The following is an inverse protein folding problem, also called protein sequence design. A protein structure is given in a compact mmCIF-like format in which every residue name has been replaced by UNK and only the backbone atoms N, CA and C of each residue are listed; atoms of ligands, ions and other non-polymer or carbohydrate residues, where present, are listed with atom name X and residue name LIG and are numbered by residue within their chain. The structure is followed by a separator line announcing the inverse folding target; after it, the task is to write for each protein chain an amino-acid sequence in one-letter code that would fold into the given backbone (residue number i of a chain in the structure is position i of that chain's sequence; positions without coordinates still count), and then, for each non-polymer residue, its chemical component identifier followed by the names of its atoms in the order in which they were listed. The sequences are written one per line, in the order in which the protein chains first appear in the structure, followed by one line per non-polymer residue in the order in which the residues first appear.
data_IF_204853428659
#
_entry.id   IF_204853428659
#
_cell.length_a   1.000
_cell.length_b   1.000
_cell.length_c   1.000
_cell.angle_alpha   90.00
_cell.angle_beta   90.00
_cell.angle_gamma   90.00
#
_symmetry.space_group_name_H-M   'P 1'
#
loop_
_entity.id
_entity.type
_entity.pdbx_description
1 polymer ?
#
# COMPACT_ATOMS: atom_id res chain seq x y z
N UNK A 1 12.28 -4.49 -12.46
CA UNK A 1 11.81 -3.93 -11.52
C UNK A 1 12.48 -5.23 -10.06
N UNK A 2 12.10 -6.19 -10.11
CA UNK A 2 12.20 -6.97 -9.29
C UNK A 2 13.15 -6.55 -7.97
N UNK A 3 14.58 -6.12 -8.15
CA UNK A 3 15.63 -5.98 -7.37
C UNK A 3 14.98 -4.62 -5.87
N UNK A 4 14.73 -3.72 -7.21
CA UNK A 4 13.91 -2.41 -6.16
C UNK A 4 12.45 -2.66 -5.56
N UNK A 5 11.97 -4.17 -5.65
CA UNK A 5 10.73 -4.58 -5.05
C UNK A 5 11.34 -5.52 -3.90
N UNK A 6 12.35 -5.74 -3.79
CA UNK A 6 13.11 -6.50 -2.36
C UNK A 6 14.02 -5.45 -2.18
N UNK A 7 14.12 -4.30 -2.33
CA UNK A 7 14.54 -3.33 -1.42
C UNK A 7 13.67 -2.11 -0.98
N UNK A 8 12.48 -2.22 -1.27
CA UNK A 8 11.49 -1.00 -0.53
C UNK A 8 10.99 -1.68 1.10
N UNK A 9 11.13 -2.98 1.23
CA UNK A 9 10.39 -3.82 2.62
C UNK A 9 11.54 -4.61 3.33
N UNK A 10 11.36 -5.02 4.75
CA UNK A 10 11.74 -5.87 5.27
C UNK A 10 10.29 -6.86 5.73
N UNK A 11 10.94 -8.11 5.37
CA UNK A 11 9.49 -9.11 5.54
C UNK A 11 10.27 -10.14 6.61
N UNK A 12 9.18 -10.38 7.19
CA UNK A 12 8.99 -10.97 8.61
C UNK A 12 8.21 -12.21 8.57
N UNK A 13 8.91 -13.54 8.36
CA UNK A 13 7.87 -14.91 7.90
C UNK A 13 6.85 -14.75 9.61
N UNK A 14 5.66 -15.19 9.45
CA UNK A 14 4.79 -15.42 10.02
C UNK A 14 5.21 -16.73 10.99
N UNK A 15 4.22 -17.09 12.27
CA UNK A 15 4.65 -18.07 13.36
C UNK A 15 3.99 -19.14 12.88
N UNK A 16 4.89 -20.56 13.29
CA UNK A 16 4.34 -21.71 12.96
C UNK A 16 2.81 -21.88 12.23
N UNK A 17 1.99 -21.44 13.49
CA UNK A 17 0.71 -21.32 13.60
C UNK A 17 -0.22 -20.65 12.56
N UNK A 18 0.31 -19.39 12.56
CA UNK A 18 -0.28 -18.35 11.64
C UNK A 18 0.60 -18.92 9.94
N UNK A 19 1.49 -19.95 9.63
CA UNK A 19 2.17 -20.01 8.46
C UNK A 19 1.15 -21.18 8.11
N UNK A 20 1.01 -22.10 9.07
CA UNK A 20 -0.06 -23.51 8.69
C UNK A 20 -1.46 -22.77 8.54
N UNK A 21 -2.47 -22.27 9.93
CA UNK A 21 -3.71 -21.31 9.45
C UNK A 21 -3.68 -20.64 7.78
N UNK A 22 -2.67 -20.37 7.35
CA UNK A 22 -3.34 -19.38 5.86
C UNK A 22 -2.22 -20.02 4.82
N UNK A 23 -1.97 -21.62 5.22
CA UNK A 23 -1.21 -22.16 4.21
C UNK A 23 -0.31 -21.31 3.29
N UNK A 24 0.62 -20.59 4.17
CA UNK A 24 1.73 -20.08 3.41
C UNK A 24 2.91 -20.49 2.72
N UNK A 25 3.22 -21.64 3.17
CA UNK A 25 4.12 -23.02 2.75
C UNK A 25 3.92 -23.30 1.69
N UNK A 26 2.56 -23.35 1.01
CA UNK A 26 1.79 -23.37 -0.65
C UNK A 26 2.67 -22.14 -1.57
N UNK A 27 2.37 -20.94 -0.85
CA UNK A 27 2.81 -20.24 -2.24
C UNK A 27 3.89 -19.15 -1.69
N UNK A 28 4.44 -18.25 -0.49
CA UNK A 28 4.81 -18.18 -0.07
C UNK A 28 6.74 -17.89 -0.29
N UNK A 29 7.20 -17.50 -0.83
CA UNK A 29 8.77 -17.53 -0.53
C UNK A 29 9.54 -16.85 -0.17
N UNK A 30 10.27 -16.96 1.13
CA UNK A 30 10.77 -16.06 1.63
C UNK A 30 11.70 -15.25 1.05
N UNK A 31 12.85 -16.26 0.29
CA UNK A 31 14.28 -15.55 -0.39
C UNK A 31 13.61 -14.50 -1.41
N UNK A 32 12.46 -14.12 -1.98
CA UNK A 32 11.56 -13.37 -2.72
C UNK A 32 11.61 -12.09 -2.42
N UNK A 33 11.41 -12.48 -0.59
CA UNK A 33 11.08 -10.58 -0.29
C UNK A 33 12.28 -10.04 0.38
N UNK A 34 11.78 -8.57 0.40
CA UNK A 34 13.33 -7.79 0.87
C UNK A 34 13.75 -7.79 2.70
N UNK A 35 14.47 -7.49 3.33
CA UNK A 35 15.00 -8.34 4.60
C UNK A 35 16.08 -6.62 5.07
N UNK A 36 16.46 -5.76 3.88
CA UNK A 36 17.57 -5.07 4.73
C UNK A 36 16.99 -3.36 4.60
N UNK A 37 15.58 -3.15 4.71
CA UNK A 37 15.19 -1.50 4.93
C UNK A 37 13.94 -1.19 6.11
N UNK A 38 14.03 -0.38 6.13
CA UNK A 38 13.11 0.24 7.63
C UNK A 38 11.97 0.12 7.47
N UNK A 39 11.33 -0.37 5.99
CA UNK A 39 9.87 -0.15 5.75
C UNK A 39 9.20 -1.99 6.17
N UNK A 40 8.52 -2.19 7.32
CA UNK A 40 8.12 -3.52 8.00
C UNK A 40 7.24 -4.22 7.15
N UNK A 41 6.94 -5.55 6.78
CA UNK A 41 6.01 -6.15 6.27
C UNK A 41 5.76 -7.82 6.50
N UNK A 42 4.71 -8.03 7.30
CA UNK A 42 4.78 -9.64 8.32
C UNK A 42 3.29 -9.65 7.92
N UNK A 43 3.19 -11.08 8.45
CA UNK A 43 1.64 -11.45 8.29
C UNK A 43 1.60 -11.65 10.08
N UNK A 44 0.95 -11.01 11.01
CA UNK A 44 1.14 -10.71 12.29
C UNK A 44 0.35 -11.71 13.10
N UNK A 45 0.27 -12.70 12.95
CA UNK A 45 -0.76 -13.67 13.67
C UNK A 45 -2.54 -13.18 13.64
N UNK A 46 -3.42 -13.92 13.80
CA UNK A 46 -4.78 -13.29 13.98
C UNK A 46 -5.24 -13.55 15.42
N UNK A 47 -6.86 -13.73 15.61
CA UNK A 47 -8.11 -14.23 16.08
C UNK A 47 -8.84 -14.03 15.17
N UNK A 48 -9.89 -15.02 14.92
CA UNK A 48 -11.06 -15.13 13.79
C UNK A 48 -10.56 -15.46 12.86
N UNK A 49 -11.77 -15.47 11.60
CA UNK A 49 -12.23 -15.74 10.38
C UNK A 49 -10.40 -15.87 9.62
N UNK A 50 -9.60 -17.16 9.68
CA UNK A 50 -8.61 -16.87 8.63
C UNK A 50 -8.82 -17.67 7.80
N UNK A 51 -7.86 -17.37 6.69
CA UNK A 51 -8.04 -18.56 5.34
C UNK A 51 -9.36 -18.21 4.84
N UNK A 52 -9.67 -17.40 4.39
CA UNK A 52 -11.07 -16.66 3.75
C UNK A 52 -10.82 -17.06 1.51
N UNK A 53 -10.54 -18.11 1.17
CA UNK A 53 -10.03 -18.80 -0.05
C UNK A 53 -10.28 -20.19 -0.47
N UNK A 54 -10.92 -21.07 0.69
CA UNK A 54 -11.43 -22.15 0.03
C UNK A 54 -12.18 -22.74 -0.96
N UNK A 55 -13.44 -21.61 -1.02
CA UNK A 55 -14.38 -21.86 -1.72
C UNK A 55 -13.55 -21.47 -3.34
N UNK A 56 -12.74 -20.33 -3.66
CA UNK A 56 -12.66 -19.31 -5.08
C UNK A 56 -11.29 -21.07 -4.95
N UNK A 57 -10.54 -21.39 -3.99
CA UNK A 57 -9.49 -22.42 -4.74
C UNK A 57 -10.79 -23.55 -4.85
N UNK A 58 -11.85 -24.40 -4.29
CA UNK A 58 -12.80 -24.85 -4.97
C UNK A 58 -13.39 -25.47 -6.41
N UNK A 59 -13.67 -23.56 -6.27
CA UNK A 59 -14.43 -23.24 -7.61
C UNK A 59 -12.91 -23.61 -8.97
N UNK A 60 -11.51 -24.06 -8.56
CA UNK A 60 -10.63 -24.09 -9.33
C UNK A 60 -9.77 -23.13 -9.59
N UNK A 61 -9.78 -22.01 -8.69
CA UNK A 61 -8.80 -20.93 -9.10
C UNK A 61 -7.94 -21.07 -8.10
N UNK A 62 -6.65 -21.57 -8.47
CA UNK A 62 -5.63 -21.19 -7.49
C UNK A 62 -4.12 -21.89 -8.42
N UNK A 63 -3.12 -21.28 -7.58
CA UNK A 63 -1.67 -21.66 -8.12
C UNK A 63 -1.24 -21.14 -6.88
N UNK A 64 0.09 -21.96 -6.78
CA UNK A 64 1.65 -22.15 -6.03
C UNK A 64 2.33 -21.14 -6.38
N UNK A 65 1.75 -19.91 -6.89
CA UNK A 65 2.78 -18.77 -7.91
C UNK A 65 2.80 -17.85 -6.17
N UNK A 66 3.57 -17.33 -5.75
CA UNK A 66 3.82 -16.31 -5.01
C UNK A 66 3.10 -14.95 -5.66
N UNK A 67 2.37 -13.97 -5.13
CA UNK A 67 2.05 -12.95 -5.31
C UNK A 67 3.11 -11.78 -5.77
N UNK A 68 4.15 -12.13 -5.42
CA UNK A 68 5.12 -11.24 -5.87
C UNK A 68 5.65 -11.02 -7.29
N UNK A 69 5.46 -12.38 -7.24
CA UNK A 69 6.27 -12.80 -8.71
C UNK A 69 5.28 -11.93 -9.76
N UNK A 70 3.78 -11.70 -9.59
CA UNK A 70 2.87 -10.78 -10.71
C UNK A 70 2.31 -11.45 -11.30
N UNK A 71 1.93 -13.13 -11.35
CA UNK A 71 1.50 -14.25 -11.86
C UNK A 71 0.63 -14.87 -10.54
N UNK A 72 -0.28 -14.43 -9.67
CA UNK A 72 -0.60 -15.15 -9.26
C UNK A 72 -2.36 -15.10 -9.65
N UNK A 73 -2.55 -16.91 -9.56
CA UNK A 73 -4.23 -16.70 -9.78
C UNK A 73 -4.75 -16.96 -8.27
N UNK A 74 -6.22 -16.91 -7.94
CA UNK A 74 -6.78 -17.40 -6.88
C UNK A 74 -6.31 -16.82 -5.71
N UNK A 75 -6.74 -17.41 -4.51
CA UNK A 75 -6.65 -17.00 -3.27
C UNK A 75 -4.99 -17.45 -2.24
N UNK A 76 -5.19 -15.66 -1.81
CA UNK A 76 -3.74 -15.46 -0.84
C UNK A 76 -3.88 -14.60 -0.05
N UNK A 77 -3.06 -14.62 1.22
CA UNK A 77 -3.61 -13.79 2.40
C UNK A 77 -2.33 -12.92 2.10
N UNK A 78 -2.41 -11.50 1.76
CA UNK A 78 -1.54 -10.37 1.97
C UNK A 78 -0.71 -9.98 2.73
N UNK A 79 0.23 -9.82 3.05
CA UNK A 79 1.06 -9.67 4.12
C UNK A 79 1.00 -7.88 4.58
N UNK A 80 1.26 -7.18 5.62
CA UNK A 80 0.76 -6.41 6.14
C UNK A 80 1.93 -5.26 6.02
N UNK A 81 1.91 -3.96 6.11
CA UNK A 81 2.73 -3.04 6.02
C UNK A 81 2.59 -2.79 7.43
N UNK A 82 3.31 -3.68 8.46
CA UNK A 82 2.90 -3.33 9.77
C UNK A 82 4.56 -4.55 10.42
N UNK A 83 4.84 -4.14 11.22
CA UNK A 83 6.33 -4.81 12.36
C UNK A 83 5.20 -5.15 12.94
N UNK A 84 5.75 -6.52 12.91
CA UNK A 84 5.27 -7.73 14.29
C UNK A 84 6.09 -8.00 15.36
N UNK A 85 7.12 -7.04 15.41
CA UNK A 85 7.83 -6.99 16.86
C UNK A 85 7.65 -5.84 17.67
N UNK A 86 6.87 -4.40 17.14
CA UNK A 86 6.51 -3.74 17.74
C UNK A 86 4.88 -3.38 17.59
N UNK A 87 4.01 -3.80 16.41
CA UNK A 87 3.08 -3.41 16.66
C UNK A 87 2.57 -2.35 16.01
N UNK A 88 3.75 -1.57 15.44
CA UNK A 88 3.44 -0.53 14.77
C UNK A 88 3.41 -0.79 13.14
N UNK A 89 2.54 0.20 12.73
CA UNK A 89 2.29 0.50 11.36
C UNK A 89 3.72 1.08 10.61
N UNK A 90 4.06 0.39 9.76
CA UNK A 90 5.17 0.83 8.44
C UNK A 90 4.57 1.93 7.66
N UNK A 91 5.30 2.73 7.55
CA UNK A 91 4.90 3.97 6.20
C UNK A 91 6.39 4.42 5.85
N UNK A 92 6.30 5.26 4.92
CA UNK A 92 7.37 5.66 4.13
C UNK A 92 8.42 6.59 4.93
N UNK A 93 7.82 7.18 6.34
CA UNK A 93 8.22 8.17 7.21
C UNK A 93 9.57 6.94 7.79
N UNK A 94 9.37 6.02 7.77
CA UNK A 94 10.65 5.20 8.45
C UNK A 94 11.92 4.85 7.38
N UNK A 95 11.86 5.30 6.56
CA UNK A 95 13.00 5.81 5.67
C UNK A 95 14.09 7.12 6.18
N UNK A 96 13.21 8.04 6.82
CA UNK A 96 13.18 9.40 7.64
C UNK A 96 13.82 9.28 8.78
N UNK A 97 14.74 8.29 9.05
CA UNK A 97 15.66 7.58 10.40
C UNK A 97 16.01 8.70 11.28
N UNK A 98 16.18 8.64 12.65
CA UNK A 98 17.32 10.22 13.15
C UNK A 98 18.51 10.02 12.10
N UNK A 99 18.94 9.45 11.95
CA UNK A 99 20.53 9.76 10.93
C UNK A 99 20.43 10.23 10.13
N UNK A 100 19.15 10.12 9.15
CA UNK A 100 18.94 11.16 7.92
C UNK A 100 18.37 12.69 8.33
N UNK A 101 17.60 12.50 9.57
CA UNK A 101 17.07 13.48 10.17
C UNK A 101 18.11 14.55 10.84
N UNK A 102 19.58 14.28 11.15
CA UNK A 102 20.68 14.76 11.68
C UNK A 102 21.37 15.43 10.45
N UNK A 103 20.84 15.13 9.32
CA UNK A 103 21.69 15.66 8.24
C UNK A 103 21.69 17.31 7.81
N UNK A 104 22.77 17.70 8.31
CA UNK A 104 22.55 19.17 8.36
C UNK A 104 22.30 20.00 6.78
N UNK A 105 22.16 18.91 5.92
CA UNK A 105 22.15 19.35 4.21
C UNK A 105 20.23 19.14 4.37
N UNK A 106 19.80 18.59 5.11
CA UNK A 106 18.25 18.14 4.99
C UNK A 106 17.75 19.16 5.39
N UNK A 107 16.48 18.91 5.28
CA UNK A 107 15.52 20.54 5.69
C UNK A 107 13.81 19.75 5.12
N UNK A 108 13.00 19.42 6.38
CA UNK A 108 11.95 18.70 6.21
C UNK A 108 10.96 20.06 6.71
N UNK A 109 10.56 21.02 6.38
CA UNK A 109 9.44 21.66 6.70
C UNK A 109 8.42 21.72 6.53
N UNK A 110 7.68 21.16 7.75
CA UNK A 110 6.21 20.53 8.03
C UNK A 110 5.61 21.91 7.62
N UNK A 111 4.06 21.89 7.37
CA UNK A 111 2.78 22.39 7.19
C UNK A 111 3.17 23.78 6.32
N UNK A 112 3.66 23.11 5.33
CA UNK A 112 3.98 23.87 4.43
C UNK A 112 3.85 23.18 2.64
N UNK A 113 2.99 24.12 2.10
CA UNK A 113 2.45 23.98 0.80
C UNK A 113 3.05 24.35 -0.27
N UNK A 114 3.01 23.64 -1.28
CA UNK A 114 4.00 24.31 -2.60
C UNK A 114 3.04 24.83 -2.98
N UNK A 115 2.68 26.32 -3.52
CA UNK A 115 1.72 26.83 -4.32
C UNK A 115 1.89 26.93 -6.05
N UNK A 116 2.79 27.19 -6.30
CA UNK A 116 3.38 27.59 -7.65
C UNK A 116 4.89 26.61 -7.98
N UNK A 117 5.09 26.70 -9.47
CA UNK A 117 6.51 26.36 -9.46
C UNK A 117 6.56 27.72 -10.09
N UNK A 118 8.07 28.25 -9.96
CA UNK A 118 9.13 29.38 -10.32
C UNK A 118 9.53 28.73 -11.86
N UNK A 119 9.75 29.73 -12.12
CA UNK A 119 10.02 29.47 -13.96
C UNK A 119 10.52 30.86 -14.31
N UNK A 120 11.77 30.68 -14.78
CA UNK A 120 12.93 31.31 -15.77
C UNK A 120 12.35 31.14 -16.95
N UNK A 121 12.47 32.13 -18.21
CA UNK A 121 12.94 32.25 -19.47
C UNK A 121 14.08 32.59 -19.86
N UNK A 122 14.75 31.95 -20.99
CA UNK A 122 15.91 31.98 -21.38
C UNK A 122 15.98 32.06 -22.76
N UNK A 123 15.97 33.02 -23.63
CA UNK A 123 15.95 32.04 -25.18
C UNK A 123 14.71 31.89 -25.37
N UNK A 124 14.92 30.29 -25.92
CA UNK A 124 13.96 29.30 -26.18
C UNK A 124 13.61 28.01 -25.21
N UNK A 125 13.83 28.61 -24.02
CA UNK A 125 14.33 27.12 -23.11
C UNK A 125 13.35 28.10 -21.71
N UNK A 126 12.74 26.75 -20.87
CA UNK A 126 12.04 27.14 -19.52
C UNK A 126 12.75 26.92 -18.19
N UNK A 127 13.16 27.11 -17.97
CA UNK A 127 14.35 26.81 -16.62
C UNK A 127 13.15 26.42 -15.11
N UNK A 128 13.20 25.64 -14.62
CA UNK A 128 12.30 25.18 -13.30
C UNK A 128 13.62 25.68 -12.08
N UNK A 129 13.39 27.01 -11.50
CA UNK A 129 14.38 27.89 -10.49
C UNK A 129 13.97 27.59 -9.26
N UNK A 130 13.02 26.88 -9.01
CA UNK A 130 12.46 26.95 -7.58
C UNK A 130 10.50 26.91 -7.47
N UNK A 131 10.51 27.07 -6.24
CA UNK A 131 8.89 26.52 -5.98
C UNK A 131 8.53 28.06 -4.79
N UNK A 132 7.45 28.95 -4.79
CA UNK A 132 6.33 29.37 -3.96
C UNK A 132 5.88 28.45 -3.15
N UNK A 133 6.51 29.02 -1.75
CA UNK A 133 5.35 28.03 -0.60
C UNK A 133 4.29 29.18 0.56
N UNK A 134 3.72 28.44 0.90
CA UNK A 134 2.79 29.05 1.76
C UNK A 134 3.48 28.39 3.37
N UNK A 135 3.91 28.78 3.87
CA UNK A 135 4.35 28.35 5.36
C UNK A 135 2.69 28.93 6.40
N UNK A 136 3.28 28.74 7.78
CA UNK A 136 2.73 28.76 8.93
C UNK A 136 2.53 30.56 9.21
N UNK A 137 3.90 31.05 8.85
CA UNK A 137 4.54 32.37 8.30
C UNK A 137 4.09 33.58 7.52
N UNK A 138 3.74 33.01 6.52
CA UNK A 138 3.46 33.54 5.43
C UNK A 138 4.21 32.61 4.02
N UNK A 139 3.97 33.73 2.87
CA UNK A 139 4.70 33.38 1.53
C UNK A 139 5.81 33.09 1.57
N UNK A 140 6.73 32.31 1.06
CA UNK A 140 8.13 32.85 0.82
C UNK A 140 8.89 31.11 -0.40
N UNK A 141 9.82 32.03 -0.89
CA UNK A 141 10.42 31.28 -2.11
C UNK A 141 11.48 30.58 -2.08
N UNK A 142 11.74 29.63 -2.48
CA UNK A 142 12.34 28.19 -2.25
C UNK A 142 13.31 28.29 -3.94
N UNK A 143 14.84 28.83 -4.00
CA UNK A 143 15.22 28.28 -5.16
C UNK A 143 16.08 26.80 -5.17
N UNK A 144 15.89 26.38 -6.17
CA UNK A 144 16.67 25.19 -6.57
C UNK A 144 17.65 25.35 -7.58
N UNK A 145 18.64 24.91 -7.10
CA UNK A 145 20.28 24.87 -8.07
C UNK A 145 20.38 23.93 -8.87
N UNK A 146 20.00 22.85 -8.79
CA UNK A 146 20.33 21.72 -9.15
C UNK A 146 18.99 20.91 -10.13
N UNK A 147 17.58 20.59 -9.32
CA UNK A 147 16.97 19.90 -9.35
C UNK A 147 15.65 20.40 -8.61
N UNK A 148 14.41 20.05 -9.25
CA UNK A 148 12.81 20.36 -8.54
C UNK A 148 12.21 19.03 -9.10
N UNK A 149 12.05 18.40 -8.09
CA UNK A 149 11.28 17.12 -7.92
C UNK A 149 9.79 17.04 -7.29
N UNK A 150 9.09 16.55 -8.29
CA UNK A 150 7.59 16.58 -7.70
C UNK A 150 6.93 15.40 -7.68
N UNK A 151 6.37 15.66 -6.26
CA UNK A 151 5.64 13.86 -5.73
C UNK A 151 4.68 14.45 -5.48
N UNK A 152 3.61 14.78 -5.77
CA UNK A 152 1.70 15.31 -5.31
C UNK A 152 1.28 14.10 -5.69
N UNK A 153 -0.29 14.29 -5.44
CA UNK A 153 -1.25 13.37 -6.02
C UNK A 153 -2.01 14.54 -6.96
N UNK A 154 -2.48 13.88 -7.56
CA UNK A 154 -3.08 15.10 -8.68
C UNK A 154 -4.63 15.61 -7.96
N UNK A 155 -4.75 17.01 -7.74
CA UNK A 155 -5.68 18.12 -7.11
C UNK A 155 -5.38 19.12 -7.43
N UNK A 156 -6.52 20.02 -8.40
CA UNK A 156 -6.49 21.29 -8.98
C UNK A 156 -5.00 21.91 -9.38
N UNK A 157 -4.23 21.30 -9.79
CA UNK A 157 -3.02 22.01 -10.28
C UNK A 157 -3.44 22.91 -11.23
N UNK A 158 -3.06 24.14 -11.01
CA UNK A 158 -3.52 25.68 -11.97
C UNK A 158 -2.01 24.99 -12.85
N UNK A 159 -2.13 24.69 -14.25
CA UNK A 159 -0.99 24.92 -15.31
C UNK A 159 -0.59 26.06 -15.82
N UNK A 160 0.92 26.20 -15.65
CA UNK A 160 1.67 27.55 -15.59
C UNK A 160 1.64 27.34 -17.34
N UNK A 161 2.17 25.89 -17.69
CA UNK A 161 2.38 25.52 -19.20
C UNK A 161 1.72 24.83 -20.14
N UNK A 162 0.66 25.05 -21.17
CA UNK A 162 -0.29 24.21 -21.42
C UNK A 162 0.09 22.82 -22.31
N UNK A 163 -0.20 21.81 -21.64
CA UNK A 163 -0.01 20.73 -21.44
C UNK A 163 -0.89 19.79 -20.94
N UNK A 164 -1.99 19.57 -22.31
CA UNK A 164 -2.97 18.86 -22.33
C UNK A 164 -3.11 17.27 -21.92
N UNK A 165 -2.04 16.64 -21.42
CA UNK A 165 -1.73 15.48 -20.88
C UNK A 165 -2.11 15.73 -19.21
N UNK A 166 -1.34 16.86 -18.82
CA UNK A 166 -1.47 17.18 -16.84
C UNK A 166 -3.15 16.64 -17.00
N UNK A 167 -3.83 16.17 -15.79
CA UNK A 167 -4.85 16.01 -15.57
C UNK A 167 -5.68 14.56 -15.86
N UNK A 168 -5.43 14.39 -17.06
CA UNK A 168 -5.80 13.39 -17.90
C UNK A 168 -5.46 11.67 -17.62
N UNK A 169 -5.65 10.40 -18.13
CA UNK A 169 -5.48 9.16 -17.47
C UNK A 169 -5.12 9.16 -16.13
N UNK A 170 -6.34 9.68 -15.94
CA UNK A 170 -6.40 9.08 -14.26
C UNK A 170 -6.93 7.76 -14.39
N UNK A 171 -6.08 6.86 -13.49
CA UNK A 171 -6.43 4.92 -13.65
C UNK A 171 -6.38 5.27 -11.83
N UNK A 172 -7.54 4.04 -11.56
CA UNK A 172 -7.77 4.00 -10.53
C UNK A 172 -8.19 2.09 -10.24
N UNK A 173 -8.35 1.48 -9.55
CA UNK A 173 -9.15 0.36 -8.87
C UNK A 173 -10.39 0.76 -8.50
N UNK A 174 -11.43 0.24 -9.27
CA UNK A 174 -12.89 0.35 -9.29
C UNK A 174 -12.94 -0.63 -8.11
N UNK A 175 -13.59 -0.66 -6.91
CA UNK A 175 -14.22 -1.35 -6.40
C UNK A 175 -15.45 -1.03 -5.95
N UNK A 176 -15.86 -2.05 -5.85
CA UNK A 176 -17.42 -2.60 -5.31
C UNK A 176 -17.33 -3.61 -4.31
N UNK A 177 -18.04 -3.42 -3.23
CA UNK A 177 -17.84 -3.76 -2.13
C UNK A 177 -19.61 -4.98 -1.87
N UNK A 178 -18.91 -6.12 -1.11
CA UNK A 178 -20.47 -7.18 -1.04
C UNK A 178 -19.93 -7.49 0.44
N UNK A 179 -21.30 -7.18 0.92
CA UNK A 179 -20.97 -7.73 2.19
C UNK A 179 -22.12 -8.96 2.87
N UNK A 180 -21.60 -9.84 3.97
CA UNK A 180 -22.15 -11.06 4.12
C UNK A 180 -22.54 -11.07 5.61
N UNK A 181 -23.29 -11.56 5.70
CA UNK A 181 -23.70 -12.08 7.33
C UNK A 181 -22.55 -12.89 8.19
N UNK A 182 -21.72 -12.88 8.89
CA UNK A 182 -21.13 -13.96 9.17
C UNK A 182 -22.03 -14.81 10.54
N UNK A 183 -21.31 -16.00 10.20
CA UNK A 183 -22.14 -16.94 10.77
C UNK A 183 -21.93 -16.88 12.36
N UNK A 184 -23.09 -17.81 13.07
CA UNK A 184 -23.73 -17.97 14.23
C UNK A 184 -22.24 -18.25 14.70
N UNK A 185 -21.98 -17.43 15.98
CA UNK A 185 -20.74 -17.94 16.77
C UNK A 185 -19.16 -17.43 16.08
N UNK A 186 -19.74 -16.92 15.39
CA UNK A 186 -18.34 -16.00 14.65
C UNK A 186 -18.43 -14.68 15.36
N UNK A 187 -17.06 -13.89 15.25
CA UNK A 187 -16.79 -12.57 15.67
C UNK A 187 -16.18 -11.81 14.85
N UNK A 188 -17.40 -10.71 14.55
CA UNK A 188 -16.21 -9.97 13.07
C UNK A 188 -16.02 -8.26 13.41
N UNK A 189 -15.56 -7.79 12.99
CA UNK A 189 -14.72 -6.48 13.13
C UNK A 189 -16.34 -5.74 13.58
N UNK A 190 -17.21 -6.00 13.44
CA UNK A 190 -18.25 -5.09 14.34
C UNK A 190 -18.36 -5.22 15.59
N UNK A 191 -17.65 -5.95 16.47
CA UNK A 191 -17.72 -5.93 17.99
C UNK A 191 -17.15 -4.27 18.14
N UNK A 192 -16.63 -4.11 16.89
CA UNK A 192 -15.58 -2.44 17.43
C UNK A 192 -16.86 -1.23 17.07
N UNK A 193 -17.52 -1.50 17.35
CA UNK A 193 -19.32 -0.60 17.74
C UNK A 193 -19.15 -0.33 18.95
N UNK A 194 -19.11 -1.75 19.65
CA UNK A 194 -18.92 -1.60 21.42
C UNK A 194 -17.96 -0.65 21.73
N UNK A 195 -18.27 0.71 22.69
CA UNK A 195 -16.47 1.52 23.01
C UNK A 195 -16.05 1.08 24.06
N UNK A 196 -16.80 -0.49 24.69
CA UNK A 196 -16.14 -0.99 26.05
C UNK A 196 -15.03 -1.69 25.24
N UNK A 197 -15.62 -2.34 23.52
CA UNK A 197 -14.56 -3.29 23.32
C UNK A 197 -13.14 -2.33 22.73
N UNK A 198 -13.61 -1.19 22.32
CA UNK A 198 -12.14 -0.24 21.89
C UNK A 198 -11.17 -0.09 22.92
N UNK A 199 -12.04 0.28 23.97
CA UNK A 199 -11.65 0.58 25.43
C UNK A 199 -10.43 -0.68 25.62
N UNK A 200 -10.74 -1.60 26.06
CA UNK A 200 -9.98 -2.81 26.17
C UNK A 200 -9.26 -3.55 24.71
N UNK A 201 -9.39 -3.36 23.58
CA UNK A 201 -8.30 -3.08 22.76
C UNK A 201 -7.04 -2.14 22.56
N UNK A 202 -7.87 -0.84 22.91
CA UNK A 202 -6.81 -0.24 23.40
C UNK A 202 -5.83 -0.34 24.37
N UNK A 203 -6.54 -0.84 25.47
CA UNK A 203 -5.15 -1.34 27.28
C UNK A 203 -4.35 -2.17 26.30
N UNK A 204 -5.33 -3.25 25.04
CA UNK A 204 -3.89 -4.91 25.37
C UNK A 204 -3.13 -3.91 24.20
N UNK A 205 -3.52 -3.20 23.30
CA UNK A 205 -2.47 -3.10 22.13
C UNK A 205 -1.26 -1.85 23.29
N UNK A 206 -1.63 -1.20 24.30
CA UNK A 206 -0.77 -0.41 25.03
C UNK A 206 0.17 -1.31 25.80
N UNK A 207 -0.39 -2.79 26.17
CA UNK A 207 0.37 -3.42 27.37
C UNK A 207 1.38 -4.41 26.52
N UNK A 208 0.58 -4.69 25.41
CA UNK A 208 0.96 -5.85 24.52
C UNK A 208 1.74 -5.71 23.24
N UNK A 209 0.96 -4.14 22.46
CA UNK A 209 1.73 -4.48 21.13
C UNK A 209 0.94 -5.42 20.33
N UNK A 210 0.12 -5.93 20.44
CA UNK A 210 -0.13 -6.93 19.93
C UNK A 210 -2.09 -6.85 19.78
N UNK A 211 -3.11 -7.47 18.89
CA UNK A 211 -3.92 -7.49 18.52
C UNK A 211 -5.02 -7.01 19.48
N UNK A 212 -6.30 -6.73 19.37
CA UNK A 212 -6.47 -6.68 17.80
C UNK A 212 -6.28 -5.07 16.49
N UNK A 213 -5.66 -4.35 17.60
CA UNK A 213 -5.19 -3.34 16.82
C UNK A 213 -4.20 -3.51 15.82
N UNK A 214 -2.77 -4.49 16.33
CA UNK A 214 -1.24 -4.45 15.67
C UNK A 214 -2.26 -5.23 13.97
N UNK A 215 -3.03 -5.77 13.39
CA UNK A 215 -3.06 -6.06 11.89
C UNK A 215 -4.47 -6.86 12.24
N UNK A 216 -4.85 -7.08 10.95
CA UNK A 216 -6.13 -7.43 10.60
C UNK A 216 -5.61 -8.00 9.06
N UNK A 217 -5.95 -9.71 9.02
CA UNK A 217 -5.06 -10.20 7.73
C UNK A 217 -6.44 -10.08 6.70
N UNK A 218 -6.08 -9.79 5.77
CA UNK A 218 -6.73 -9.58 4.45
C UNK A 218 -6.46 -10.54 3.19
N UNK A 219 -7.56 -11.30 2.91
CA UNK A 219 -7.64 -12.36 1.86
C UNK A 219 -8.10 -11.73 1.17
N UNK A 220 -7.02 -11.85 0.05
CA UNK A 220 -7.64 -11.22 -1.49
C UNK A 220 -7.31 -12.73 -2.57
N UNK A 221 -7.68 -12.19 -3.82
CA UNK A 221 -7.88 -13.53 -5.21
C UNK A 221 -7.80 -12.64 -5.85
N UNK A 222 -6.72 -13.04 -6.80
CA UNK A 222 -6.56 -12.86 -8.78
C UNK A 222 -7.76 -13.28 -9.03
N UNK A 223 -8.66 -12.93 -9.68
CA UNK A 223 -9.19 -14.23 -11.09
C UNK A 223 -9.03 -13.25 -12.17
N UNK A 224 -9.21 -14.59 -12.96
CA UNK A 224 -9.24 -14.07 -14.11
C UNK A 224 -10.44 -13.06 -14.43
N UNK A 225 -10.84 -12.32 -15.87
CA UNK A 225 -11.78 -11.40 -16.34
C UNK A 225 -12.84 -12.91 -16.08
N UNK A 226 -14.24 -12.82 -15.94
CA UNK A 226 -15.15 -13.59 -15.52
C UNK A 226 -16.70 -13.45 -16.18
N UNK A 227 -17.14 -14.27 -16.70
CA UNK A 227 -18.63 -14.32 -17.38
C UNK A 227 -20.06 -14.81 -16.77
N UNK A 228 -21.04 -15.16 -16.82
CA UNK A 228 -22.14 -15.45 -16.56
C UNK A 228 -21.84 -17.20 -17.33
N UNK A 229 -20.61 -17.52 -17.66
CA UNK A 229 -20.39 -19.28 -18.20
C UNK A 229 -19.05 -19.28 -17.69
N UNK A 230 -18.14 -18.65 -16.64
CA UNK A 230 -16.66 -18.48 -16.55
C UNK A 230 -16.28 -17.91 -17.06
N UNK A 231 -14.25 -17.97 -16.81
CA UNK A 231 -13.33 -16.94 -17.56
C UNK A 231 -13.54 -17.12 -18.93
N UNK A 232 -13.40 -15.71 -19.48
CA UNK A 232 -13.30 -14.80 -20.55
C UNK A 232 -12.19 -15.64 -21.29
N UNK A 233 -12.19 -16.17 -22.60
CA UNK A 233 -11.14 -16.42 -23.56
C UNK A 233 -10.63 -15.40 -23.68
N UNK A 234 -9.03 -15.56 -23.71
CA UNK A 234 -8.37 -14.33 -23.92
C UNK A 234 -8.14 -13.44 -25.34
N UNK A 235 -8.65 -14.21 -26.35
CA UNK A 235 -8.84 -13.68 -27.67
C UNK A 235 -9.77 -12.89 -27.33
N UNK A 236 -11.19 -13.29 -27.12
CA UNK A 236 -12.48 -12.38 -26.72
C UNK A 236 -12.02 -11.01 -25.59
N UNK A 237 -10.61 -11.18 -25.00
CA UNK A 237 -10.25 -10.03 -24.04
C UNK A 237 -9.63 -9.07 -25.16
N UNK A 238 -8.52 -9.46 -25.65
CA UNK A 238 -7.98 -8.86 -26.89
C UNK A 238 -8.87 -7.65 -27.80
N UNK A 239 -9.97 -8.66 -28.18
CA UNK A 239 -10.98 -7.93 -28.93
C UNK A 239 -11.46 -6.33 -28.16
N UNK A 240 -11.98 -6.08 -26.97
CA UNK A 240 -12.13 -5.34 -25.97
C UNK A 240 -11.30 -4.19 -25.80
N UNK A 241 -10.07 -4.65 -26.10
CA UNK A 241 -8.62 -3.81 -25.94
C UNK A 241 -8.41 -2.94 -26.88
N UNK A 242 -8.97 -3.49 -28.40
CA UNK A 242 -8.63 -2.77 -29.45
C UNK A 242 -9.41 -1.69 -30.34
N UNK A 243 -9.96 -0.78 -29.49
CA UNK A 243 -10.90 0.62 -29.92
C UNK A 243 -10.08 1.66 -29.69
#
# INVERSE_FOLDING_TARGET
MAPYLRKFHSYTTPSEATAELLDTARYMRDGKHGSKVPAPVSLPDVLGLGGGGGDICAAGWQTNADPIDGRKLGAFTSPLTIDSKSGKRGYAAAYYSSKVEARPSLKLPAETMVERILLEHENEETLVTGVQIQTPSGICHIRANKECIFVQKAHDISMVINNSGVGENLQDHGLATINFEVADGQVSGDIMRDPNVVQAAGKIYEETRSRPLAGMLLSMAYLPLVNGSGAVPREEIGSLSSK
#
